data_IF_901604475112
#
_entry.id   IF_901604475112
#
_cell.length_a   1.000
_cell.length_b   1.000
_cell.length_c   1.000
_cell.angle_alpha   90.00
_cell.angle_beta   90.00
_cell.angle_gamma   90.00
#
_symmetry.space_group_name_H-M   'P 1'
#
loop_
_entity.id
_entity.type
_entity.pdbx_description
1 polymer ?
#
# COMPACT_ATOMS: atom_id res chain seq x y z
N UNK A 1 -71.93 16.61 8.27
CA UNK A 1 -72.20 15.48 7.38
C UNK A 1 -71.06 15.55 6.54
N UNK A 2 -69.78 14.69 6.36
CA UNK A 2 -69.87 13.47 6.19
C UNK A 2 -70.08 12.98 4.78
N UNK A 3 -69.25 13.05 3.72
CA UNK A 3 -68.49 12.29 2.48
C UNK A 3 -67.34 12.32 2.49
N UNK A 4 -66.74 11.71 3.18
CA UNK A 4 -65.62 10.65 3.20
C UNK A 4 -65.52 9.85 2.12
N UNK A 5 -64.74 10.21 0.75
CA UNK A 5 -65.10 9.22 -0.29
C UNK A 5 -63.77 8.92 -0.17
N UNK A 6 -63.33 7.84 0.62
CA UNK A 6 -62.28 6.76 0.11
C UNK A 6 -62.83 6.05 -1.37
N UNK A 7 -61.85 6.13 -1.91
CA UNK A 7 -61.17 4.91 -3.10
C UNK A 7 -59.77 4.99 -3.39
N UNK A 8 -59.35 4.14 -4.66
CA UNK A 8 -58.80 3.25 -3.65
C UNK A 8 -57.07 2.74 -4.14
N UNK A 9 -56.77 2.39 -3.41
CA UNK A 9 -55.35 2.23 -3.56
C UNK A 9 -55.03 1.31 -4.97
N UNK A 10 -54.61 1.92 -5.39
CA UNK A 10 -54.28 1.00 -6.62
C UNK A 10 -52.37 0.67 -6.71
N UNK A 11 -52.99 -0.73 -6.27
CA UNK A 11 -51.42 -1.61 -6.27
C UNK A 11 -51.23 -2.06 -7.90
N UNK A 12 -50.17 -0.47 -8.06
CA UNK A 12 -49.59 -1.41 -9.10
C UNK A 12 -49.00 -2.45 -9.48
N UNK A 13 -49.61 -3.41 -10.12
CA UNK A 13 -48.63 -4.59 -10.13
C UNK A 13 -47.25 -4.87 -10.61
N UNK A 14 -46.39 -5.21 -9.12
CA UNK A 14 -44.82 -5.20 -9.68
C UNK A 14 -44.89 -6.06 -10.79
N UNK A 15 -44.54 -5.26 -12.21
CA UNK A 15 -44.12 -5.70 -13.44
C UNK A 15 -42.95 -6.06 -13.23
N UNK A 16 -42.67 -7.89 -13.07
CA UNK A 16 -41.42 -8.16 -12.95
C UNK A 16 -40.66 -8.43 -14.50
N UNK A 17 -39.74 -7.66 -13.82
CA UNK A 17 -39.36 -7.32 -15.32
C UNK A 17 -39.03 -8.46 -15.78
N UNK A 18 -39.29 -9.02 -17.22
CA UNK A 18 -38.74 -10.13 -17.45
C UNK A 18 -36.68 -9.85 -17.97
N UNK A 19 -36.38 -10.73 -17.15
CA UNK A 19 -34.97 -10.15 -17.12
C UNK A 19 -34.01 -11.12 -18.08
N UNK A 20 -34.62 -10.21 -19.86
CA UNK A 20 -33.56 -11.09 -20.84
C UNK A 20 -32.50 -10.05 -20.35
N UNK A 21 -31.79 -11.23 -20.12
CA UNK A 21 -30.02 -11.00 -19.76
C UNK A 21 -29.47 -9.52 -20.65
N UNK A 22 -29.56 -8.62 -21.13
CA UNK A 22 -28.86 -7.65 -21.45
C UNK A 22 -27.67 -7.76 -21.15
N UNK A 23 -26.34 -8.44 -21.93
CA UNK A 23 -24.77 -8.67 -22.03
C UNK A 23 -25.04 -6.51 -21.85
N UNK A 24 -24.18 -6.85 -20.52
CA UNK A 24 -23.23 -5.50 -20.60
C UNK A 24 -21.67 -5.71 -20.56
N UNK A 25 -20.91 -5.32 -20.73
CA UNK A 25 -19.67 -5.37 -21.10
C UNK A 25 -18.71 -5.82 -20.20
N UNK A 26 -18.15 -6.63 -19.70
CA UNK A 26 -17.73 -7.89 -19.22
C UNK A 26 -16.66 -6.80 -18.17
N UNK A 27 -15.49 -6.21 -19.09
CA UNK A 27 -14.33 -5.66 -18.83
C UNK A 27 -13.96 -4.60 -19.28
N UNK A 28 -13.19 -3.66 -19.49
CA UNK A 28 -12.50 -2.59 -19.88
C UNK A 28 -11.54 -1.89 -19.37
N UNK A 29 -10.21 -1.65 -20.31
CA UNK A 29 -8.85 -1.13 -19.50
C UNK A 29 -8.77 0.00 -20.17
N UNK A 30 -9.98 0.80 -21.13
CA UNK A 30 -9.85 2.03 -21.58
C UNK A 30 -8.93 3.23 -20.97
N UNK A 31 -9.45 3.13 -19.89
CA UNK A 31 -9.11 4.52 -18.98
C UNK A 31 -8.02 4.24 -17.78
N UNK A 32 -7.29 2.83 -17.75
CA UNK A 32 -6.43 2.69 -17.14
C UNK A 32 -4.92 3.35 -17.14
N UNK A 33 -4.77 3.20 -18.77
CA UNK A 33 -3.41 4.21 -18.54
C UNK A 33 -3.42 6.07 -18.51
N UNK A 34 -5.03 6.61 -18.76
CA UNK A 34 -4.82 7.60 -18.53
C UNK A 34 -5.18 7.95 -16.94
N UNK A 35 -5.79 7.24 -16.00
CA UNK A 35 -5.82 7.59 -14.70
C UNK A 35 -4.53 6.77 -14.14
N UNK A 36 -3.39 6.36 -14.64
CA UNK A 36 -2.41 6.05 -13.99
C UNK A 36 -1.49 6.96 -14.10
N UNK A 37 -1.44 7.77 -15.70
CA UNK A 37 -0.72 8.68 -15.55
C UNK A 37 -1.18 10.29 -15.25
N UNK A 38 -2.22 10.23 -14.15
CA UNK A 38 -2.93 11.55 -13.91
C UNK A 38 -2.24 12.08 -12.80
N UNK A 39 -1.60 11.14 -11.93
CA UNK A 39 -0.43 11.44 -11.24
C UNK A 39 0.75 11.21 -11.34
N UNK A 40 1.06 10.93 -12.24
CA UNK A 40 2.16 9.82 -13.29
C UNK A 40 2.55 9.01 -12.47
N UNK A 41 3.14 8.18 -13.14
CA UNK A 41 3.79 7.19 -12.44
C UNK A 41 5.20 7.22 -11.81
N UNK A 42 5.26 7.11 -10.39
CA UNK A 42 6.73 6.80 -10.10
C UNK A 42 7.50 6.11 -9.83
N UNK A 43 8.68 6.38 -9.93
CA UNK A 43 10.25 5.18 -9.60
C UNK A 43 10.19 4.97 -8.02
N UNK A 44 10.21 3.88 -7.58
CA UNK A 44 10.57 3.57 -5.92
C UNK A 44 11.39 4.66 -5.81
N UNK A 45 11.32 5.18 -4.23
CA UNK A 45 12.44 5.78 -4.30
C UNK A 45 13.77 5.30 -3.72
N UNK A 46 14.83 5.41 -3.93
CA UNK A 46 16.08 4.72 -3.47
C UNK A 46 16.62 5.68 -2.34
N UNK A 47 17.32 4.54 -1.77
CA UNK A 47 17.98 5.17 -0.17
C UNK A 47 19.22 5.43 -0.62
N UNK A 48 20.41 6.02 0.31
CA UNK A 48 21.14 6.17 -0.07
C UNK A 48 22.09 4.49 0.63
N UNK A 49 21.26 3.93 1.61
CA UNK A 49 21.45 2.31 2.39
C UNK A 49 20.55 1.83 2.07
N UNK A 50 20.60 0.81 1.40
CA UNK A 50 19.60 -0.11 1.66
C UNK A 50 19.39 -0.89 3.05
N UNK A 51 17.74 -1.61 2.99
CA UNK A 51 17.75 -2.11 4.50
C UNK A 51 18.72 -3.79 3.93
N UNK A 52 19.04 -3.61 5.24
CA UNK A 52 20.15 -5.55 5.48
C UNK A 52 18.81 -6.53 6.10
N UNK A 53 17.76 -6.18 5.33
CA UNK A 53 16.62 -7.43 5.80
C UNK A 53 16.28 -8.66 4.82
N UNK A 54 16.32 -9.84 5.29
CA UNK A 54 16.90 -11.05 4.51
C UNK A 54 18.28 -11.42 4.21
N UNK A 55 19.33 -10.56 4.11
CA UNK A 55 20.91 -11.05 4.02
C UNK A 55 20.80 -12.26 5.61
N UNK A 56 21.67 -12.83 5.04
CA UNK A 56 22.53 -14.05 6.16
C UNK A 56 22.19 -13.81 7.35
N UNK A 57 21.58 -14.35 7.97
CA UNK A 57 22.17 -14.43 9.60
C UNK A 57 23.62 -14.57 10.70
N UNK A 58 24.55 -15.49 9.26
CA UNK A 58 25.94 -15.18 10.12
C UNK A 58 26.52 -14.27 9.73
N UNK A 59 26.27 -13.67 8.61
CA UNK A 59 27.37 -12.04 8.06
C UNK A 59 26.65 -11.42 8.67
N UNK A 60 25.07 -11.32 9.37
CA UNK A 60 25.03 -10.05 10.21
C UNK A 60 25.25 -10.27 11.36
N UNK A 61 25.43 -11.16 12.31
CA UNK A 61 25.71 -11.82 13.48
C UNK A 61 26.92 -11.24 13.09
N UNK A 62 28.40 -11.22 12.30
CA UNK A 62 29.84 -11.04 12.19
C UNK A 62 29.58 -9.54 12.00
N UNK A 63 28.88 -8.85 11.11
CA UNK A 63 29.19 -6.89 10.79
C UNK A 63 28.80 -6.90 11.86
N UNK A 64 27.63 -7.19 12.99
CA UNK A 64 27.21 -6.63 14.05
C UNK A 64 28.39 -6.25 15.02
N UNK A 65 29.31 -7.57 15.53
CA UNK A 65 30.21 -7.33 16.28
C UNK A 65 32.04 -6.59 15.63
N UNK A 66 32.13 -6.69 14.32
CA UNK A 66 32.94 -5.71 14.07
C UNK A 66 32.73 -3.72 13.74
N UNK A 67 31.39 -4.08 13.94
CA UNK A 67 31.18 -2.65 14.15
C UNK A 67 31.60 -1.97 15.32
N UNK A 68 30.54 -2.75 16.28
CA UNK A 68 30.93 -2.84 17.85
C UNK A 68 32.07 -2.49 17.60
N UNK A 69 33.37 -3.09 17.87
CA UNK A 69 34.85 -3.31 17.83
C UNK A 69 35.16 -2.43 16.98
N UNK A 70 35.04 -1.25 16.22
CA UNK A 70 35.39 -0.58 15.80
C UNK A 70 35.27 0.78 16.42
N UNK A 71 34.22 1.17 16.68
CA UNK A 71 33.30 1.67 17.44
C UNK A 71 33.46 1.83 18.86
N UNK A 72 34.29 0.63 19.30
CA UNK A 72 34.89 0.48 20.79
C UNK A 72 36.14 0.97 20.54
N UNK A 73 37.02 0.91 19.42
CA UNK A 73 38.68 1.02 19.60
C UNK A 73 38.43 3.05 18.57
N UNK A 74 37.50 3.42 18.18
CA UNK A 74 37.62 4.90 18.17
C UNK A 74 37.60 5.66 19.12
N UNK A 75 36.48 5.20 19.75
CA UNK A 75 36.18 5.53 21.32
C UNK A 75 37.72 6.05 22.21
N UNK A 76 37.88 4.92 22.75
CA UNK A 76 39.29 4.65 23.41
C UNK A 76 40.81 5.72 23.03
N UNK A 77 40.92 5.72 21.23
CA UNK A 77 41.26 6.86 20.89
C UNK A 77 40.92 8.00 21.01
N UNK A 78 39.94 8.51 21.32
CA UNK A 78 39.24 9.47 21.28
C UNK A 78 39.52 10.54 22.88
N UNK A 79 39.26 9.14 23.78
CA UNK A 79 39.90 8.94 25.37
C UNK A 79 40.96 9.17 25.30
N UNK A 80 42.44 8.92 24.81
CA UNK A 80 43.71 9.51 24.68
C UNK A 80 44.12 7.73 25.18
N UNK A 81 43.26 6.56 25.23
CA UNK A 81 44.10 6.03 25.73
C UNK A 81 44.42 4.67 25.59
N UNK A 82 44.69 4.64 24.13
CA UNK A 82 45.27 4.13 22.95
C UNK A 82 45.82 4.92 22.30
N UNK A 83 47.61 4.43 22.60
CA UNK A 83 48.71 5.54 21.61
C UNK A 83 48.36 5.18 20.44
N UNK A 84 48.27 6.14 19.21
CA UNK A 84 48.62 5.92 18.14
C UNK A 84 49.96 5.52 18.10
N UNK A 85 49.77 3.82 16.88
CA UNK A 85 51.44 3.44 16.35
C UNK A 85 51.58 4.12 15.35
#
# INVERSE_FOLDING_TARGET
>A
MASTCLFPQIIRPLQYCNIASFESKNASQHHNSQKAHRNGIKKPKTHRYPSLRGVDAKFRRNHRHALHGTAKALKERKEGKREVA
#
